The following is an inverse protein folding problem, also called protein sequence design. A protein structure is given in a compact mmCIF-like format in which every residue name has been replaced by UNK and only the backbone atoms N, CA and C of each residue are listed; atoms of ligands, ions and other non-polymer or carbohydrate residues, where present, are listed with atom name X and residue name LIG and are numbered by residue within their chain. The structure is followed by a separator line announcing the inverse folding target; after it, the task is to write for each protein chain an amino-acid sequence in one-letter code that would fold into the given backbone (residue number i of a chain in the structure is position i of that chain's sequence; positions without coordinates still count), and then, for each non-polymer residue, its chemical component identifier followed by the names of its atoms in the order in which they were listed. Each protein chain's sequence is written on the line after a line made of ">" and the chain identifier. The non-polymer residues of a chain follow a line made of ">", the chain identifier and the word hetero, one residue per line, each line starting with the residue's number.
data_IF_609031908361
#
_entry.id   IF_609031908361
#
_cell.length_a   1.000
_cell.length_b   1.000
_cell.length_c   1.000
_cell.angle_alpha   90.00
_cell.angle_beta   90.00
_cell.angle_gamma   90.00
#
_symmetry.space_group_name_H-M   'P 1'
#
loop_
_entity.id
_entity.type
_entity.pdbx_description
1 polymer ?
#
# COMPACT_ATOMS: atom_id res chain seq x y z
N UNK A 1 -7.90 12.18 -10.28
CA UNK A 1 -8.95 12.02 -10.31
C UNK A 1 -9.07 11.30 -11.13
N UNK A 2 -9.18 12.01 -12.97
CA UNK A 2 -9.48 11.12 -14.52
C UNK A 2 -8.60 9.73 -14.17
N UNK A 3 -7.61 9.60 -13.93
CA UNK A 3 -7.20 7.90 -14.10
C UNK A 3 -7.32 7.14 -13.08
N UNK A 4 -8.19 7.63 -12.06
CA UNK A 4 -8.83 6.70 -10.86
C UNK A 4 -10.17 5.63 -11.92
N UNK A 5 -10.81 7.28 -12.42
CA UNK A 5 -12.03 6.67 -13.32
C UNK A 5 -11.69 5.46 -14.30
N UNK A 6 -10.40 5.68 -14.79
CA UNK A 6 -9.88 4.71 -16.07
C UNK A 6 -9.67 2.90 -15.42
N UNK A 7 -9.18 2.93 -14.14
CA UNK A 7 -9.11 1.35 -13.43
C UNK A 7 -10.87 1.22 -13.07
N UNK A 8 -10.18 0.14 -13.75
CA UNK A 8 -11.75 -1.10 -13.63
C UNK A 8 -12.16 -1.21 -12.70
N UNK A 9 -11.32 -1.34 -11.68
CA UNK A 9 -12.06 -1.97 -10.50
C UNK A 9 -12.17 -0.46 -8.92
N UNK A 10 -11.49 0.25 -9.18
CA UNK A 10 -12.10 1.37 -9.05
C UNK A 10 -13.52 2.10 -9.82
N UNK A 11 -13.60 2.02 -10.58
CA UNK A 11 -14.94 2.16 -12.17
C UNK A 11 -15.90 1.73 -11.57
N UNK A 12 -15.58 0.05 -11.42
CA UNK A 12 -16.98 -0.91 -10.68
C UNK A 12 -17.14 -0.44 -8.96
N UNK A 13 -16.13 -0.50 -8.38
CA UNK A 13 -17.00 0.28 -7.09
C UNK A 13 -17.61 1.72 -6.70
N UNK A 14 -17.13 2.27 -8.07
CA UNK A 14 -17.93 3.77 -7.49
C UNK A 14 -19.11 3.74 -8.54
N UNK A 15 -19.42 3.11 -9.48
CA UNK A 15 -20.61 2.87 -10.13
C UNK A 15 -21.83 1.96 -9.03
N UNK A 16 -20.59 1.15 -8.64
CA UNK A 16 -21.87 0.23 -7.11
C UNK A 16 -22.72 1.16 -6.33
N UNK A 17 -21.60 2.04 -5.86
CA UNK A 17 -22.42 3.28 -5.15
C UNK A 17 -22.97 4.35 -5.90
N UNK A 18 -23.38 4.23 -6.85
CA UNK A 18 -23.87 5.15 -7.92
C UNK A 18 -23.04 6.85 -8.08
N UNK A 19 -21.72 6.51 -8.22
CA UNK A 19 -20.67 7.68 -8.52
C UNK A 19 -21.04 8.15 -10.04
N UNK A 20 -20.79 9.28 -10.43
CA UNK A 20 -20.33 9.92 -11.64
C UNK A 20 -19.46 10.10 -11.90
N UNK A 21 -19.17 10.08 -13.15
CA UNK A 21 -18.02 11.01 -13.26
C UNK A 21 -18.01 12.62 -13.28
N UNK A 22 -17.49 13.17 -12.51
CA UNK A 22 -17.74 14.95 -12.48
C UNK A 22 -18.66 14.90 -11.21
N UNK A 23 -18.89 14.13 -10.53
CA UNK A 23 -19.74 14.51 -9.63
C UNK A 23 -19.16 14.10 -7.95
N UNK A 24 -19.22 14.21 -7.04
CA UNK A 24 -18.61 13.96 -5.83
C UNK A 24 -17.92 12.12 -5.77
N UNK A 25 -16.89 12.16 -5.74
CA UNK A 25 -15.95 10.57 -5.49
C UNK A 25 -16.13 10.53 -4.50
N UNK A 26 -16.00 9.34 -4.05
CA UNK A 26 -15.49 8.70 -2.45
C UNK A 26 -15.27 9.07 -1.42
N UNK A 27 -13.77 9.93 -2.37
CA UNK A 27 -12.75 11.30 -1.23
C UNK A 27 -13.90 12.49 -0.93
N UNK A 28 -15.07 12.90 -1.17
CA UNK A 28 -15.73 13.76 -0.44
C UNK A 28 -16.51 13.29 0.84
N UNK A 29 -16.02 12.30 1.37
CA UNK A 29 -16.83 12.13 2.58
C UNK A 29 -17.03 13.09 3.77
N UNK A 30 -17.38 13.26 4.72
CA UNK A 30 -16.96 14.08 6.10
C UNK A 30 -15.97 13.01 6.73
N UNK A 31 -15.41 12.08 6.68
CA UNK A 31 -14.00 11.95 6.96
C UNK A 31 -13.52 11.27 5.59
N UNK A 32 -12.59 11.41 4.81
CA UNK A 32 -12.06 11.35 3.33
C UNK A 32 -10.88 10.16 3.75
N UNK A 33 -11.63 9.36 3.79
CA UNK A 33 -10.14 7.85 3.21
C UNK A 33 -10.63 6.92 2.26
N UNK A 34 -9.34 6.50 2.02
CA UNK A 34 -9.10 5.50 0.80
C UNK A 34 -9.67 4.07 1.05
N UNK A 35 -10.84 3.76 0.50
CA UNK A 35 -10.82 1.93 0.66
C UNK A 35 -9.33 1.78 -0.34
N UNK A 36 -9.47 -0.32 0.07
CA UNK A 36 -8.43 -0.80 -0.72
C UNK A 36 -8.14 -0.56 -1.56
N UNK A 37 -9.38 -0.72 -2.73
CA UNK A 37 -9.11 -0.65 -4.41
C UNK A 37 -8.41 0.69 -4.44
N UNK A 38 -8.99 1.90 -4.11
CA UNK A 38 -8.63 3.26 -4.23
C UNK A 38 -7.26 3.66 -3.71
N UNK A 39 -7.06 2.87 -2.82
CA UNK A 39 -5.43 2.71 -2.48
C UNK A 39 -4.38 2.00 -2.96
N UNK A 40 -4.63 1.41 -3.75
CA UNK A 40 -4.03 0.15 -4.44
C UNK A 40 -3.92 0.81 -5.85
N UNK A 41 -5.20 1.71 -6.37
CA UNK A 41 -4.87 2.12 -7.72
C UNK A 41 -3.98 3.82 -7.67
N UNK A 42 -4.05 4.44 -6.46
CA UNK A 42 -3.78 5.53 -6.08
C UNK A 42 -2.05 5.34 -6.49
N UNK A 43 -1.37 4.43 -5.37
CA UNK A 43 -0.30 3.59 -5.34
C UNK A 43 0.37 3.31 -6.75
N UNK A 44 -0.56 2.74 -7.49
CA UNK A 44 -0.17 1.91 -9.06
C UNK A 44 0.07 3.04 -9.88
N UNK A 45 -0.96 4.12 -10.08
CA UNK A 45 -0.87 5.34 -10.54
C UNK A 45 0.52 6.39 -10.43
N UNK A 46 0.68 6.62 -8.99
CA UNK A 46 2.16 7.07 -8.77
C UNK A 46 3.39 6.08 -9.04
N UNK A 47 3.37 5.11 -8.59
CA UNK A 47 4.59 4.33 -9.35
C UNK A 47 4.81 4.26 -10.88
N UNK A 48 3.96 3.85 -11.85
CA UNK A 48 3.61 3.84 -12.72
C UNK A 48 4.21 5.48 -13.68
N UNK A 49 3.55 6.57 -13.18
CA UNK A 49 4.10 7.76 -13.91
C UNK A 49 5.58 8.35 -13.19
N UNK A 50 5.84 7.88 -11.93
CA UNK A 50 7.41 8.42 -11.66
C UNK A 50 8.46 7.31 -11.26
N UNK A 51 8.29 5.91 -10.98
CA UNK A 51 9.15 5.37 -10.48
C UNK A 51 9.28 3.98 -11.63
N UNK A 52 8.20 3.86 -12.76
CA UNK A 52 8.31 2.69 -13.69
C UNK A 52 8.06 1.10 -13.23
N UNK A 53 7.38 1.37 -11.88
CA UNK A 53 7.30 0.08 -11.58
C UNK A 53 8.54 -0.70 -10.54
N UNK A 54 9.67 0.21 -10.63
CA UNK A 54 10.50 0.03 -9.50
C UNK A 54 10.17 -0.05 -7.85
N UNK A 55 9.49 0.23 -7.74
CA UNK A 55 8.80 0.39 -6.07
C UNK A 55 7.74 -1.00 -5.94
N UNK A 56 7.09 -1.78 -4.98
CA UNK A 56 6.41 -2.68 -4.64
C UNK A 56 4.77 -1.51 -4.33
N UNK A 57 4.33 -1.55 -5.03
CA UNK A 57 2.81 -1.20 -4.21
C UNK A 57 2.26 -1.76 -3.27
N UNK A 58 2.41 -3.19 -3.06
CA UNK A 58 1.67 -3.70 -2.12
C UNK A 58 1.77 -2.96 -0.54
N UNK A 59 3.68 -3.00 -0.73
CA UNK A 59 4.25 -2.12 0.26
C UNK A 59 3.46 -0.48 0.43
N UNK A 60 3.93 0.40 -0.33
CA UNK A 60 3.20 1.34 -0.37
C UNK A 60 1.86 1.15 0.08
N UNK A 61 0.88 0.67 0.28
CA UNK A 61 -0.73 0.07 0.39
C UNK A 61 -0.73 -0.09 1.97
N UNK A 62 0.41 -1.24 2.03
CA UNK A 62 0.10 -1.95 3.53
C UNK A 62 1.04 -0.38 4.53
N UNK A 63 1.70 -0.01 4.36
CA UNK A 63 2.30 1.24 4.98
C UNK A 63 1.45 2.27 5.11
N UNK A 64 0.92 2.72 4.30
CA UNK A 64 -0.58 3.60 4.45
C UNK A 64 -1.68 3.38 5.01
N UNK A 65 -1.91 2.10 5.63
CA UNK A 65 -2.53 1.32 6.50
C UNK A 65 -2.47 1.35 7.44
N UNK A 66 -0.93 1.10 8.01
CA UNK A 66 -0.42 1.00 9.53
C UNK A 66 -0.31 2.75 9.54
N UNK A 67 0.28 3.50 8.93
CA UNK A 67 0.54 5.01 9.07
C UNK A 67 -0.79 5.59 9.56
N UNK A 68 -1.87 5.61 8.23
CA UNK A 68 -3.09 6.54 9.33
C UNK A 68 -4.33 5.99 8.77
N UNK A 69 -4.31 4.69 8.13
CA UNK A 69 -5.42 3.94 8.21
C UNK A 69 -6.15 4.16 7.01
N UNK A 70 -5.31 4.91 6.25
CA UNK A 70 -5.48 5.46 4.75
C UNK A 70 -6.49 6.64 4.38
N UNK A 71 -6.36 7.67 5.41
CA UNK A 71 -7.30 8.42 5.80
C UNK A 71 -6.54 9.60 5.55
N UNK A 72 -7.44 10.82 4.49
CA UNK A 72 -6.48 11.65 3.70
C UNK A 72 -6.30 12.66 4.93
N UNK A 73 -6.97 13.07 5.62
CA UNK A 73 -6.38 14.49 6.45
C UNK A 73 -5.79 13.99 7.72
N UNK A 74 -5.00 13.25 7.79
CA UNK A 74 -4.79 12.87 9.40
C UNK A 74 -3.44 13.51 9.44
N UNK A 75 -3.18 14.30 10.51
CA UNK A 75 -1.98 15.20 11.40
C UNK A 75 -1.29 14.53 12.68
N UNK A 76 -0.83 13.94 12.66
CA UNK A 76 -0.01 13.32 14.05
C UNK A 76 1.22 14.00 14.47
N UNK A 77 0.84 14.85 15.23
CA UNK A 77 2.52 15.55 16.26
C UNK A 77 3.04 14.92 17.08
N UNK A 78 4.18 14.82 16.68
CA UNK A 78 5.64 13.88 17.21
C UNK A 78 6.17 14.58 17.81
N UNK A 79 6.34 14.77 19.44
CA UNK A 79 6.61 15.68 20.58
C UNK A 79 8.32 15.70 20.89
N UNK A 80 8.66 14.52 20.19
CA UNK A 80 10.15 14.65 20.15
C UNK A 80 10.71 15.33 18.81
N UNK A 81 10.04 15.16 18.15
CA UNK A 81 10.73 16.05 16.47
C UNK A 81 10.23 17.31 16.57
N UNK A 82 9.69 17.86 17.76
CA UNK A 82 8.50 19.21 17.51
C UNK A 82 7.92 19.31 15.91
N UNK A 83 7.37 18.42 15.14
CA UNK A 83 7.15 17.97 13.59
C UNK A 83 5.65 17.41 13.69
N UNK A 84 4.78 17.87 13.26
CA UNK A 84 3.79 17.26 12.37
C UNK A 84 3.92 16.11 11.28
N UNK A 85 3.70 14.72 11.06
CA UNK A 85 3.65 14.04 10.00
C UNK A 85 2.46 14.50 9.11
N UNK A 86 1.70 13.92 8.10
CA UNK A 86 0.43 14.59 7.52
C UNK A 86 -0.12 13.73 6.51
N UNK A 87 -0.62 13.66 6.34
CA UNK A 87 -1.72 12.70 5.23
C UNK A 87 -1.46 11.10 5.10
N UNK A 88 -1.70 10.36 3.71
CA UNK A 88 -2.38 8.48 4.21
C UNK A 88 -0.73 8.39 4.36
N UNK A 89 0.75 8.67 3.79
CA UNK A 89 1.76 7.97 4.32
C UNK A 89 2.50 9.11 5.30
N UNK A 90 1.78 9.49 6.40
CA UNK A 90 2.25 10.71 7.56
C UNK A 90 3.46 10.58 7.27
N UNK A 91 3.95 11.24 5.95
CA UNK A 91 4.91 12.12 5.45
C UNK A 91 5.46 13.61 6.71
N UNK A 92 6.58 13.44 7.14
CA UNK A 92 7.21 14.72 7.44
C UNK A 92 7.22 15.89 6.57
N UNK A 93 6.81 17.09 6.91
CA UNK A 93 7.21 18.45 5.74
C UNK A 93 9.01 18.73 5.61
N UNK A 94 9.41 18.40 6.46
CA UNK A 94 10.77 18.79 6.64
C UNK A 94 11.43 17.14 5.58
N UNK A 95 11.09 15.76 5.96
CA UNK A 95 11.35 14.93 5.00
C UNK A 95 10.88 15.37 3.84
N UNK A 96 9.73 15.90 2.99
CA UNK A 96 9.65 16.18 1.65
C UNK A 96 10.67 17.05 1.41
N UNK A 97 10.54 18.03 1.64
CA UNK A 97 11.53 19.46 1.66
C UNK A 97 12.86 18.87 1.15
N UNK A 98 13.70 18.06 2.02
CA UNK A 98 14.62 16.95 1.91
C UNK A 98 14.71 16.72 0.37
N UNK A 99 13.68 15.48 0.47
CA UNK A 99 13.14 14.74 -0.66
C UNK A 99 13.20 15.22 -2.46
N UNK A 100 13.00 16.86 -2.15
CA UNK A 100 12.59 17.81 -3.24
C UNK A 100 13.90 18.57 -3.17
N UNK A 101 14.49 18.91 -2.25
CA UNK A 101 15.96 19.85 -2.42
C UNK A 101 17.26 19.15 -3.06
N UNK A 102 17.25 18.20 -2.14
CA UNK A 102 18.76 17.37 -1.30
C UNK A 102 18.51 16.08 -2.97
N UNK A 103 17.71 15.37 -3.13
CA UNK A 103 17.31 13.73 -3.63
C UNK A 103 16.66 13.99 -4.81
N UNK A 104 16.46 15.23 -5.04
CA UNK A 104 15.77 15.44 -6.41
C UNK A 104 14.66 14.99 -7.19
N UNK A 105 13.33 14.83 -5.72
CA UNK A 105 11.97 14.82 -6.13
C UNK A 105 11.35 15.70 -6.29
N UNK A 106 10.70 16.44 -7.63
CA UNK A 106 11.02 17.31 -7.42
C UNK A 106 9.48 17.54 -8.43
N UNK A 107 8.32 16.36 -9.06
CA UNK A 107 7.11 16.38 -9.47
C UNK A 107 6.31 17.30 -8.64
N UNK A 108 6.56 17.38 -7.61
CA UNK A 108 5.55 18.24 -6.71
C UNK A 108 5.90 19.36 -6.25
N UNK A 109 5.77 20.60 -6.51
CA UNK A 109 6.61 21.76 -5.99
C UNK A 109 5.53 22.30 -4.42
N UNK A 110 6.02 21.53 -3.35
CA UNK A 110 5.33 21.63 -1.88
C UNK A 110 6.02 23.17 -1.23
N UNK A 111 7.05 23.55 -1.77
CA UNK A 111 7.99 24.61 -1.02
C UNK A 111 7.15 25.55 -1.08
N UNK A 112 6.55 26.72 -0.27
CA UNK A 112 5.89 27.66 -0.37
C UNK A 112 4.17 27.20 0.01
N UNK A 113 3.60 25.91 -0.13
CA UNK A 113 2.53 25.10 -0.06
C UNK A 113 2.59 23.84 0.62
N UNK A 114 2.53 23.88 2.17
CA UNK A 114 2.76 22.39 2.78
C UNK A 114 1.31 21.53 2.49
N UNK A 115 0.16 22.34 2.55
CA UNK A 115 -1.48 21.54 2.17
C UNK A 115 -1.71 20.85 1.46
N UNK A 116 -0.39 20.99 -0.12
CA UNK A 116 -0.84 19.95 -1.06
C UNK A 116 0.11 18.34 -0.69
N UNK A 117 0.83 18.18 0.84
CA UNK A 117 0.70 17.04 1.51
C UNK A 117 -0.27 16.35 2.15
N UNK A 118 -1.67 17.20 2.10
CA UNK A 118 -3.36 16.30 2.03
C UNK A 118 -3.60 15.79 0.56
N UNK A 119 -3.34 16.42 -0.14
CA UNK A 119 -3.04 15.14 -1.50
C UNK A 119 -2.58 13.82 -1.84
N UNK A 120 -3.89 12.94 -1.83
CA UNK A 120 -3.33 11.72 -1.71
C UNK A 120 -2.21 11.42 -3.04
N UNK A 121 -2.32 11.69 -3.99
CA UNK A 121 -1.49 11.29 -4.82
C UNK A 121 0.02 12.21 -4.64
N UNK A 122 -0.33 13.56 -4.30
CA UNK A 122 0.95 14.04 -3.43
C UNK A 122 2.00 13.68 -2.60
N UNK A 123 0.98 12.95 -1.31
CA UNK A 123 1.76 12.39 -0.05
C UNK A 123 1.88 11.16 -0.76
N UNK A 124 1.15 9.92 -1.20
CA UNK A 124 1.47 9.17 -1.57
C UNK A 124 3.00 9.32 -2.67
N UNK A 125 3.25 9.90 -3.19
CA UNK A 125 4.35 10.38 -3.86
C UNK A 125 5.70 10.72 -3.26
N UNK A 126 5.58 11.82 -2.10
CA UNK A 126 6.56 11.82 -1.18
C UNK A 126 7.40 10.53 -0.58
N UNK A 127 5.90 9.90 0.10
CA UNK A 127 6.00 8.60 0.83
C UNK A 127 6.50 7.43 0.05
N UNK A 128 6.75 7.24 -1.37
CA UNK A 128 7.22 6.36 -2.42
C UNK A 128 8.96 7.09 -2.64
N UNK A 129 8.89 8.15 -2.64
CA UNK A 129 10.21 8.83 -2.58
C UNK A 129 10.94 8.61 -1.18
N UNK A 130 10.26 8.92 -0.35
CA UNK A 130 11.36 7.96 1.35
C UNK A 130 11.45 6.68 0.97
N UNK A 131 11.10 5.84 0.75
CA UNK A 131 10.72 4.58 0.87
C UNK A 131 12.02 4.18 -0.32
N UNK A 132 12.01 4.83 -1.89
CA UNK A 132 13.21 4.62 -2.30
C UNK A 132 14.87 5.36 -2.19
N UNK A 133 14.27 6.41 -1.12
CA UNK A 133 15.52 7.17 -0.62
C UNK A 133 15.80 5.75 0.16
N UNK A 134 15.10 5.42 1.33
CA UNK A 134 15.75 4.14 2.70
C UNK A 134 16.32 3.14 2.13
N UNK A 135 15.83 2.49 0.31
CA UNK A 135 16.64 1.65 -0.07
C UNK A 135 17.99 1.88 -0.57
N UNK A 136 18.51 3.04 -0.35
CA UNK A 136 19.92 3.54 -0.82
C UNK A 136 20.58 4.27 0.81
N UNK A 137 19.87 3.87 2.08
CA UNK A 137 20.49 4.50 3.16
C UNK A 137 21.37 4.64 3.58
N UNK A 138 22.60 5.10 3.61
CA UNK A 138 23.87 5.07 4.40
C UNK A 138 24.81 4.42 3.28
N UNK A 139 24.39 4.59 1.89
CA UNK A 139 25.48 4.31 0.47
C UNK A 139 25.21 2.87 0.68
N UNK A 140 24.13 2.09 1.22
CA UNK A 140 24.41 0.91 1.20
C UNK A 140 22.75 0.37 1.00
N UNK A 141 22.67 -0.86 0.03
CA UNK A 141 21.36 -1.30 -0.42
C UNK A 141 20.78 -1.93 1.33
N UNK A 142 19.71 -1.52 1.29
CA UNK A 142 19.15 -2.08 2.18
C UNK A 142 17.86 -3.04 2.13
N UNK A 143 17.53 -4.03 3.51
CA UNK A 143 16.37 -4.78 2.65
C UNK A 143 15.29 -4.51 3.18
N UNK A 144 14.08 -4.91 2.85
CA UNK A 144 12.81 -4.37 2.82
C UNK A 144 12.15 -4.28 4.24
N UNK A 145 12.59 -5.36 5.08
CA UNK A 145 12.60 -5.28 6.61
C UNK A 145 13.19 -4.13 7.35
N UNK A 146 14.48 -3.70 6.74
CA UNK A 146 15.19 -2.51 7.38
C UNK A 146 14.37 -1.30 6.81
N UNK A 147 14.19 -1.29 5.27
CA UNK A 147 12.96 0.19 4.71
C UNK A 147 11.83 0.42 5.51
N UNK A 148 11.13 -0.96 6.27
CA UNK A 148 10.13 -0.61 6.58
C UNK A 148 9.92 -0.34 8.11
N UNK A 149 10.80 -0.74 8.91
CA UNK A 149 11.15 -0.37 10.33
C UNK A 149 11.61 0.75 10.52
N UNK A 150 12.57 1.66 9.16
CA UNK A 150 13.25 2.92 8.68
C UNK A 150 12.02 3.70 9.01
N UNK A 151 11.10 3.19 7.79
CA UNK A 151 9.70 4.52 7.61
C UNK A 151 9.39 4.52 8.94
N UNK A 152 8.62 3.66 9.58
CA UNK A 152 7.73 3.75 10.50
C UNK A 152 8.37 4.11 11.89
N UNK A 153 9.83 3.87 12.49
CA UNK A 153 10.37 4.45 13.66
C UNK A 153 11.77 5.18 13.17
N UNK A 154 12.06 5.52 12.22
CA UNK A 154 13.29 6.72 11.49
C UNK A 154 14.21 5.79 11.51
N UNK A 155 15.15 6.51 10.63
CA UNK A 155 16.39 5.34 9.77
C UNK A 155 17.47 4.69 11.03
N UNK A 156 17.37 5.80 12.06
CA UNK A 156 18.69 6.07 12.84
C UNK A 156 18.06 5.13 14.07
N UNK A 157 16.77 4.49 14.16
CA UNK A 157 15.88 3.66 15.12
C UNK A 157 16.04 2.59 15.22
N UNK A 158 16.49 1.86 13.73
CA UNK A 158 16.43 0.45 13.23
C UNK A 158 17.35 -0.63 14.35
N UNK A 159 16.65 -1.10 15.07
CA UNK A 159 17.08 -1.94 16.46
C UNK A 159 16.23 -3.57 15.99
N UNK A 160 16.74 -4.23 15.81
CA UNK A 160 15.88 -5.92 15.25
C UNK A 160 15.18 -5.60 16.88
N UNK A 161 15.35 -5.88 17.84
CA UNK A 161 15.00 -6.52 18.84
C UNK A 161 13.63 -5.45 19.19
N UNK A 162 13.69 -4.11 19.19
CA UNK A 162 12.65 -2.65 19.28
C UNK A 162 11.76 -2.97 18.10
N UNK A 163 12.47 -3.15 16.91
CA UNK A 163 11.54 -2.75 15.31
C UNK A 163 10.98 -3.87 15.19
N UNK A 164 11.21 -5.03 15.58
CA UNK A 164 10.66 -6.36 15.04
C UNK A 164 9.37 -6.62 15.49
N UNK A 165 8.22 -5.86 16.22
CA UNK A 165 6.70 -5.60 15.92
C UNK A 165 6.39 -4.67 15.14
N UNK A 166 7.15 -3.81 14.91
CA UNK A 166 6.75 -2.86 13.17
C UNK A 166 6.74 -3.99 11.91
N UNK A 167 7.75 -4.73 11.95
CA UNK A 167 7.64 -5.76 10.75
C UNK A 167 7.05 -6.70 10.83
N UNK A 168 6.37 -6.84 12.45
CA UNK A 168 5.34 -7.80 12.10
C UNK A 168 4.41 -7.48 11.86
N UNK A 169 3.36 -6.60 12.16
CA UNK A 169 2.60 -5.35 12.09
C UNK A 169 2.61 -5.36 10.07
N UNK A 170 3.69 -5.34 9.72
CA UNK A 170 3.59 -4.84 8.36
C UNK A 170 3.24 -6.33 7.13
N UNK A 171 3.84 -7.30 8.08
CA UNK A 171 3.97 -8.78 7.31
C UNK A 171 2.51 -9.33 7.48
N UNK A 172 1.33 -9.01 8.29
CA UNK A 172 0.50 -8.86 8.67
C UNK A 172 -0.68 -8.32 7.48
N UNK A 173 -0.49 -6.87 7.53
CA UNK A 173 -1.01 -6.09 6.72
C UNK A 173 -0.77 -5.75 4.96
N UNK A 174 0.50 -6.38 4.70
CA UNK A 174 0.68 -6.57 3.62
C UNK A 174 -0.12 -7.92 2.95
N UNK A 175 -0.34 -8.99 3.73
CA UNK A 175 -1.62 -9.91 3.03
C UNK A 175 -2.82 -9.79 2.52
N UNK A 176 -3.31 -8.68 3.21
CA UNK A 176 -4.46 -8.10 2.82
C UNK A 176 -4.49 -7.32 1.25
N UNK A 177 -3.03 -6.84 0.32
CA UNK A 177 -2.65 -6.07 -0.77
C UNK A 177 -2.35 -7.74 -1.79
N UNK A 178 -1.44 -8.17 -1.10
CA UNK A 178 -1.07 -9.94 -1.99
C UNK A 178 -2.28 -9.95 -2.89
N UNK A 179 -1.95 -9.87 -4.24
CA UNK A 179 -3.18 -10.48 -5.21
C UNK A 179 -2.31 -12.16 -4.99
N UNK A 180 -2.94 -13.27 -5.30
CA UNK A 180 -2.61 -14.52 -5.01
C UNK A 180 -2.51 -14.95 -6.14
N UNK A 181 -3.49 -14.29 -7.37
CA UNK A 181 -3.19 -14.40 -8.66
C UNK A 181 -1.54 -14.03 -9.38
N UNK A 182 -1.26 -13.09 -8.29
CA UNK A 182 0.29 -12.69 -8.67
C UNK A 182 1.71 -14.03 -8.68
N UNK A 183 1.11 -14.60 -7.33
CA UNK A 183 1.89 -15.75 -7.31
C UNK A 183 1.73 -16.95 -7.74
N UNK A 184 0.35 -17.24 -8.16
CA UNK A 184 0.21 -17.81 -9.06
C UNK A 184 0.66 -17.98 -10.51
N UNK A 185 0.79 -16.90 -11.35
CA UNK A 185 1.23 -16.45 -12.49
C UNK A 185 3.00 -16.10 -12.30
N UNK A 186 3.22 -15.64 -11.33
CA UNK A 186 4.96 -15.85 -11.09
C UNK A 186 5.67 -17.68 -10.88
N UNK A 187 4.87 -18.01 -9.90
CA UNK A 187 5.29 -19.52 -10.02
C UNK A 187 5.00 -20.16 -11.43
N UNK A 188 4.25 -19.92 -12.29
CA UNK A 188 3.55 -20.52 -13.77
C UNK A 188 4.57 -20.11 -14.20
N UNK A 189 4.97 -18.66 -14.47
CA UNK A 189 6.58 -18.44 -15.33
C UNK A 189 7.99 -18.89 -14.83
N UNK A 190 8.00 -18.83 -13.37
CA UNK A 190 9.28 -19.85 -12.85
C UNK A 190 9.24 -21.25 -13.18
N UNK A 191 7.74 -22.10 -13.45
CA UNK A 191 7.91 -23.14 -13.75
C UNK A 191 8.22 -23.09 -15.24
N UNK A 192 7.69 -22.24 -15.98
CA UNK A 192 7.38 -22.67 -17.25
C UNK A 192 9.57 -22.60 -17.89
N UNK A 193 10.28 -21.29 -17.18
CA UNK A 193 11.52 -21.65 -17.31
C UNK A 193 12.36 -22.57 -16.73
N UNK A 194 12.41 -23.03 -15.45
CA UNK A 194 12.78 -24.03 -14.74
C UNK A 194 12.35 -25.69 -15.25
N UNK A 195 11.25 -26.03 -16.16
CA UNK A 195 11.18 -26.93 -17.05
C UNK A 195 12.40 -27.08 -18.63
N UNK A 196 12.96 -26.23 -18.73
CA UNK A 196 14.23 -26.08 -19.68
C UNK A 196 15.16 -26.47 -19.33
N UNK A 197 15.62 -26.83 -17.78
CA UNK A 197 16.85 -26.98 -16.87
C UNK A 197 16.18 -27.86 -16.14
N UNK A 198 16.70 -29.14 -17.12
CA UNK A 198 16.62 -30.85 -16.57
C UNK A 198 17.18 -31.16 -15.28
N UNK A 199 16.85 -31.30 -14.56
CA UNK A 199 17.35 -32.05 -13.11
C UNK A 199 16.29 -32.48 -12.01
N UNK A 200 16.25 -33.83 -11.63
CA UNK A 200 15.39 -34.10 -10.33
C UNK A 200 15.51 -33.20 -9.25
N UNK A 201 16.22 -32.54 -8.93
CA UNK A 201 16.42 -31.69 -7.36
C UNK A 201 15.64 -30.55 -7.95
N UNK A 202 14.78 -30.05 -8.91
CA UNK A 202 13.93 -29.11 -9.44
C UNK A 202 12.83 -29.55 -9.61
N UNK A 203 12.48 -30.97 -9.43
CA UNK A 203 11.16 -31.25 -9.82
C UNK A 203 10.62 -31.11 -8.15
N UNK A 204 11.49 -31.25 -6.86
CA UNK A 204 10.54 -31.41 -6.13
C UNK A 204 10.86 -29.71 -5.48
N UNK A 205 11.31 -29.22 -5.79
CA UNK A 205 11.35 -27.39 -5.21
C UNK A 205 10.26 -26.93 -6.36
N UNK A 206 10.06 -27.26 -7.63
CA UNK A 206 8.72 -27.08 -7.89
C UNK A 206 7.54 -27.32 -7.91
N UNK A 207 7.06 -28.78 -7.06
CA UNK A 207 5.98 -29.38 -6.71
C UNK A 207 5.67 -28.32 -5.19
N UNK A 208 6.76 -27.69 -4.19
CA UNK A 208 6.90 -27.25 -3.08
C UNK A 208 6.30 -25.69 -3.67
N UNK A 209 6.68 -25.40 -4.48
CA UNK A 209 6.49 -24.08 -5.05
C UNK A 209 4.67 -24.07 -5.59
N UNK A 210 4.41 -25.18 -6.11
CA UNK A 210 3.34 -25.39 -6.53
C UNK A 210 2.07 -25.28 -5.70
N UNK A 211 2.28 -25.99 -4.39
CA UNK A 211 2.19 -26.38 -3.32
C UNK A 211 1.16 -25.32 -2.20
N UNK A 212 2.95 -24.41 -2.05
CA UNK A 212 2.49 -22.86 -1.22
C UNK A 212 2.10 -22.07 -2.21
N UNK A 213 1.91 -22.00 -3.56
CA UNK A 213 0.80 -21.79 -4.18
C UNK A 213 -0.58 -21.16 -4.24
N UNK A 214 -0.83 -22.92 -4.09
CA UNK A 214 -2.26 -23.41 -4.03
C UNK A 214 -2.43 -23.15 -2.60
N UNK A 215 -2.04 -23.05 -1.37
CA UNK A 215 -2.39 -22.84 -0.58
C UNK A 215 -2.69 -21.13 -0.20
N UNK A 216 -1.20 -20.26 -0.92
CA UNK A 216 -2.06 -19.15 -0.70
C UNK A 216 -3.03 -18.95 -1.63
N UNK A 217 -3.28 -19.37 -2.56
CA UNK A 217 -4.61 -18.89 -3.14
C UNK A 217 -5.93 -19.52 -2.21
N UNK A 218 -6.24 -20.74 -1.73
CA UNK A 218 -7.09 -20.92 -0.80
C UNK A 218 -7.06 -20.18 0.15
N UNK A 219 -5.61 -19.94 0.97
CA UNK A 219 -6.31 -18.69 2.53
C UNK A 219 -6.86 -17.43 1.88
N UNK A 220 -6.39 -17.07 0.40
CA UNK A 220 -7.10 -15.70 0.39
C UNK A 220 -8.62 -15.54 -0.13
N UNK A 221 -8.83 -17.38 -0.91
CA UNK A 221 -10.65 -16.90 -1.16
C UNK A 221 -11.61 -17.22 -0.50
N UNK A 222 -10.28 -18.04 1.06
CA UNK A 222 -10.88 -17.72 2.42
C UNK A 222 -11.29 -16.82 3.03
N UNK A 223 -10.48 -15.85 3.25
CA UNK A 223 -10.35 -14.62 3.66
C UNK A 223 -11.69 -13.91 2.85
N UNK A 224 -11.56 -13.72 1.80
CA UNK A 224 -12.49 -12.84 0.79
C UNK A 224 -13.79 -13.55 1.10
N UNK A 225 -14.08 -14.94 1.25
CA UNK A 225 -15.04 -15.24 1.76
C UNK A 225 -15.69 -14.76 3.02
N UNK A 226 -15.00 -14.74 4.23
CA UNK A 226 -14.97 -14.21 5.45
C UNK A 226 -15.26 -12.62 5.34
N UNK A 227 -15.03 -11.95 4.25
CA UNK A 227 -14.93 -10.53 4.18
C UNK A 227 -16.69 -10.52 3.73
N UNK A 228 -16.94 -11.46 2.66
CA UNK A 228 -18.21 -11.60 1.99
C UNK A 228 -19.43 -11.46 3.23
N UNK A 229 -18.57 -12.45 4.37
CA UNK A 229 -19.57 -12.96 5.07
C UNK A 229 -19.84 -12.41 6.23
N UNK A 230 -18.40 -11.04 6.61
CA UNK A 230 -18.83 -9.57 7.54
C UNK A 230 -20.08 -8.70 6.64
N UNK A 231 -19.72 -8.87 5.61
CA UNK A 231 -20.31 -7.68 4.88
C UNK A 231 -21.84 -7.96 4.62
N UNK A 232 -21.88 -9.13 4.31
CA UNK A 232 -23.97 -9.58 4.14
C UNK A 232 -24.17 -9.84 5.86
N UNK A 233 -23.67 -9.78 7.05
CA UNK A 233 -24.35 -9.97 8.17
C UNK A 233 -23.93 -8.55 8.78
N UNK A 234 -23.75 -7.80 8.42
CA UNK A 234 -23.80 -6.08 8.17
C UNK A 234 -24.92 -5.82 7.43
N UNK A 235 -25.37 -6.29 6.12
CA UNK A 235 -26.43 -5.84 5.53
C UNK A 235 -28.05 -6.39 5.88
N UNK A 236 -28.13 -7.70 6.73
CA UNK A 236 -28.92 -7.86 7.61
C UNK A 236 -29.24 -7.00 8.86
N UNK A 237 -28.26 -6.80 9.73
CA UNK A 237 -28.36 -5.29 10.17
C UNK A 237 -29.36 -4.10 10.13
N UNK A 238 -29.04 -3.69 9.00
CA UNK A 238 -29.69 -2.49 8.19
C UNK A 238 -31.01 -2.71 8.01
N UNK A 239 -31.67 -3.90 7.68
CA UNK A 239 -33.19 -4.52 7.42
C UNK A 239 -33.84 -4.80 8.49
N UNK A 240 -34.52 -3.94 9.53
CA UNK A 240 -34.99 -3.57 10.66
C UNK A 240 -36.07 -4.68 10.07
N UNK A 241 -36.64 -5.28 11.45
CA UNK A 241 -37.97 -6.00 11.43
C UNK A 241 -38.48 -5.69 12.86
N UNK A 242 -38.61 -4.63 13.51
CA UNK A 242 -38.97 -4.29 14.76
C UNK A 242 -40.23 -5.54 14.51
N UNK A 243 -40.54 -6.50 16.03
CA UNK A 243 -41.62 -6.60 16.43
C UNK A 243 -42.32 -5.81 17.44
N UNK A 244 -43.40 -5.67 16.84
CA UNK A 244 -44.61 -5.61 17.76
C UNK A 244 -45.53 -6.26 16.89
#
# INVERSE_FOLDING_TARGET
>A
MEAMWMDPEVFKEWTDVGETKGNKAHLSRDQPYLTQIEMKAVAQIVVNRHWRLQLDTDMICALAEIESDRQLLVERYNKKIKESTVGIMQVLQTTAGMLFRDVVYRSYQIEGNPDLLYRPFVNIYYGAAYLKYLYGYDGKERTAEFVVQAYLGGPENVNLLETGPLWRKFRETINYYEDPRRIFVGVQYMLCRLKNYGTRELHHILELLSIYAAYNFAKSFMTSIWDLASYSRWSWKFRGIDFL
#
